data_IF_779164369088
#
_entry.id   IF_779164369088
#
_cell.length_a   1.000
_cell.length_b   1.000
_cell.length_c   1.000
_cell.angle_alpha   90.00
_cell.angle_beta   90.00
_cell.angle_gamma   90.00
#
_symmetry.space_group_name_H-M   'P 1'
#
loop_
_entity.id
_entity.type
_entity.pdbx_description
1 polymer ?
#
# COMPACT_ATOMS: atom_id res chain seq x y z
N UNK A 1 18.26 9.52 4.72
CA UNK A 1 17.60 8.50 4.35
C UNK A 1 16.32 8.29 3.76
N UNK A 2 16.48 7.23 2.78
CA UNK A 2 15.29 7.12 1.92
C UNK A 2 14.69 6.56 1.99
N UNK A 3 12.95 6.87 1.78
CA UNK A 3 11.93 5.86 2.25
C UNK A 3 10.94 5.72 0.96
N UNK A 4 11.11 4.68 0.36
CA UNK A 4 9.84 4.64 -1.28
C UNK A 4 8.93 4.10 -0.91
N UNK A 5 8.77 3.37 0.61
CA UNK A 5 7.11 3.68 1.16
C UNK A 5 7.13 4.62 1.20
N UNK A 6 7.24 5.52 2.03
CA UNK A 6 7.05 6.76 2.31
C UNK A 6 6.49 7.61 0.72
N UNK A 7 7.12 7.46 -0.19
CA UNK A 7 7.15 8.11 -1.21
C UNK A 7 5.66 7.01 -2.26
N UNK A 8 6.05 6.45 -2.33
CA UNK A 8 4.94 6.03 -2.81
C UNK A 8 3.04 6.20 -2.03
N UNK A 9 2.98 6.00 -1.00
CA UNK A 9 1.82 6.39 -0.08
C UNK A 9 1.47 8.23 -0.58
N UNK A 10 2.64 8.89 -0.45
CA UNK A 10 2.57 10.49 -0.61
C UNK A 10 2.17 10.56 -2.25
N UNK A 11 2.57 9.67 -3.23
CA UNK A 11 2.18 10.25 -4.43
C UNK A 11 0.82 9.55 -4.37
N UNK A 12 0.18 8.67 -4.03
CA UNK A 12 -1.41 7.86 -3.69
C UNK A 12 -2.12 9.12 -2.69
N UNK A 13 -1.31 9.48 -1.71
CA UNK A 13 -2.05 10.72 -1.49
C UNK A 13 -2.50 11.79 -1.96
N UNK A 14 -1.25 12.67 -2.67
CA UNK A 14 -1.71 13.24 -3.16
C UNK A 14 -2.56 13.10 -4.65
N UNK A 15 -2.27 12.38 -5.24
CA UNK A 15 -3.07 11.62 -6.52
C UNK A 15 -4.71 11.96 -5.95
N UNK A 16 -5.08 11.21 -4.69
CA UNK A 16 -6.18 11.01 -4.20
C UNK A 16 -6.98 12.37 -4.06
N UNK A 17 -6.46 13.55 -3.86
CA UNK A 17 -6.42 14.68 -3.28
C UNK A 17 -6.72 15.29 -4.82
N UNK A 18 -6.04 15.51 -5.57
CA UNK A 18 -6.21 16.43 -6.84
C UNK A 18 -6.82 15.40 -7.81
N UNK A 19 -7.70 14.46 -7.82
CA UNK A 19 -8.89 13.62 -8.05
C UNK A 19 -8.01 13.22 -9.33
N UNK A 20 -6.85 12.60 -9.65
CA UNK A 20 -5.99 11.63 -10.66
C UNK A 20 -6.72 10.49 -10.94
N UNK A 21 -6.78 10.39 -12.21
CA UNK A 21 -7.61 8.55 -12.66
C UNK A 21 -6.38 7.49 -12.25
N UNK A 22 -4.81 7.89 -12.05
CA UNK A 22 -4.12 7.13 -12.40
C UNK A 22 -2.88 7.83 -11.46
N UNK A 23 -2.18 7.16 -10.56
CA UNK A 23 -0.28 7.59 -10.37
C UNK A 23 0.35 6.49 -10.71
N UNK A 24 1.58 6.59 -10.79
CA UNK A 24 2.97 6.18 -11.67
C UNK A 24 4.53 6.62 -10.72
N UNK A 25 4.71 5.35 -10.21
CA UNK A 25 6.07 4.90 -9.78
C UNK A 25 7.02 4.31 -10.71
N UNK A 26 8.53 4.54 -9.82
CA UNK A 26 9.40 3.62 -9.92
C UNK A 26 9.02 2.17 -9.09
N UNK A 27 9.07 1.06 -9.75
CA UNK A 27 8.28 -0.41 -9.30
C UNK A 27 9.72 -0.57 -8.14
N UNK A 28 8.68 -1.57 -7.46
CA UNK A 28 9.63 -2.97 -6.29
C UNK A 28 8.40 -3.68 -6.12
N UNK A 29 9.44 -4.87 -5.95
CA UNK A 29 8.70 -6.31 -5.49
C UNK A 29 7.78 -5.64 -4.20
N UNK A 30 7.86 -5.19 -3.35
CA UNK A 30 7.03 -4.51 -2.06
C UNK A 30 6.20 -3.77 -2.26
N UNK A 31 6.30 -2.55 -3.36
CA UNK A 31 5.51 -1.79 -3.73
C UNK A 31 4.31 -2.48 -4.93
N UNK A 32 4.51 -3.49 -5.07
CA UNK A 32 3.38 -4.48 -6.01
C UNK A 32 2.82 -5.22 -5.11
N UNK A 33 3.23 -5.89 -4.17
CA UNK A 33 2.78 -6.47 -3.09
C UNK A 33 1.47 -5.92 -2.17
N UNK A 34 2.08 -4.22 -2.29
CA UNK A 34 1.40 -3.10 -1.62
C UNK A 34 -0.03 -3.23 -1.99
N UNK A 35 0.13 -2.71 -3.85
CA UNK A 35 -0.68 -2.49 -4.84
C UNK A 35 -1.80 -3.49 -4.63
N UNK A 36 -1.18 -4.78 -5.21
CA UNK A 36 -2.15 -5.72 -4.71
C UNK A 36 -3.11 -6.11 -3.48
N UNK A 37 -2.68 -5.67 -2.35
CA UNK A 37 -3.55 -5.68 -1.36
C UNK A 37 -4.58 -4.42 -1.08
N UNK A 38 -4.20 -3.44 -1.79
CA UNK A 38 -5.20 -2.26 -1.86
C UNK A 38 -6.30 -2.53 -3.32
N UNK A 39 -5.81 -3.10 -4.33
CA UNK A 39 -6.14 -3.28 -5.09
C UNK A 39 -7.83 -4.76 -4.61
N UNK A 40 -7.04 -5.96 -3.89
CA UNK A 40 -8.46 -6.67 -3.38
C UNK A 40 -8.88 -6.62 -1.87
N UNK A 41 -8.71 -5.71 -1.64
CA UNK A 41 -9.34 -4.66 -0.27
C UNK A 41 -10.24 -3.42 -0.80
N UNK A 42 -10.31 -3.42 -2.31
CA UNK A 42 -11.08 -1.92 -2.64
C UNK A 42 -10.76 -0.81 -2.92
N UNK A 43 -9.50 -0.55 -2.42
CA UNK A 43 -9.20 0.79 -2.41
C UNK A 43 -8.71 1.39 -3.44
N UNK A 44 -8.15 0.59 -4.82
CA UNK A 44 -7.96 0.77 -6.03
C UNK A 44 -8.62 -0.20 -7.19
N UNK A 45 -8.67 0.84 -8.14
CA UNK A 45 -9.51 -0.11 -9.43
C UNK A 45 -8.59 -1.39 -9.86
N UNK A 46 -6.93 -0.97 -9.51
CA UNK A 46 -6.22 -1.60 -10.23
C UNK A 46 -4.84 -1.59 -10.62
N UNK A 47 -3.89 -2.31 -10.99
CA UNK A 47 -2.43 -2.12 -11.18
C UNK A 47 -2.13 -2.38 -12.27
N UNK A 48 -0.78 -2.10 -12.82
CA UNK A 48 -0.15 -2.75 -13.82
C UNK A 48 1.68 -2.23 -13.52
N UNK A 49 2.34 -3.01 -13.88
CA UNK A 49 3.41 -3.14 -14.14
C UNK A 49 4.26 -2.64 -15.39
N UNK A 50 4.86 -1.98 -16.05
CA UNK A 50 5.15 -1.13 -17.25
C UNK A 50 6.82 -1.77 -17.03
N UNK A 51 7.28 -2.83 -17.82
CA UNK A 51 8.40 -3.15 -18.23
C UNK A 51 9.04 -2.07 -18.92
N UNK A 52 11.03 -2.00 -18.82
CA UNK A 52 11.06 -1.41 -20.20
C UNK A 52 11.45 -1.74 -21.19
N UNK A 53 11.46 -1.21 -22.09
CA UNK A 53 11.45 -1.97 -23.70
C UNK A 53 13.00 -2.21 -23.71
N UNK A 54 12.79 -3.30 -24.19
CA UNK A 54 14.31 -3.73 -24.80
C UNK A 54 15.78 -2.71 -25.27
N UNK A 55 16.91 -2.80 -24.41
CA UNK A 55 17.77 -2.06 -24.58
C UNK A 55 17.80 -0.76 -23.99
N UNK A 56 16.10 -0.34 -23.26
CA UNK A 56 16.14 0.91 -22.15
C UNK A 56 16.56 0.39 -21.08
N UNK A 57 17.63 1.25 -20.54
CA UNK A 57 17.91 1.30 -19.02
C UNK A 57 17.19 2.01 -18.21
N UNK A 58 15.39 2.37 -18.09
CA UNK A 58 14.84 2.62 -16.88
C UNK A 58 14.48 1.64 -16.05
N UNK A 59 14.40 2.16 -14.89
CA UNK A 59 13.43 0.87 -13.86
C UNK A 59 11.79 0.90 -14.11
N UNK A 60 11.32 -0.25 -14.40
CA UNK A 60 10.13 -0.50 -14.26
C UNK A 60 8.99 0.91 -13.95
N UNK A 61 7.81 0.61 -14.34
CA UNK A 61 7.35 1.51 -13.33
C UNK A 61 5.68 0.72 -12.83
N UNK A 62 5.63 1.21 -11.74
CA UNK A 62 4.12 0.41 -11.29
C UNK A 62 3.07 1.85 -11.36
N UNK A 63 1.46 1.39 -12.27
CA UNK A 63 0.90 2.32 -12.34
C UNK A 63 -0.72 1.69 -11.43
N UNK A 64 -0.53 2.32 -11.11
CA UNK A 64 -1.92 2.64 -10.25
C UNK A 64 -2.91 3.39 -10.76
N UNK A 65 -4.48 2.09 -10.46
CA UNK A 65 -5.99 3.12 -11.51
C UNK A 65 -6.54 3.23 -9.96
N UNK A 66 -6.65 4.90 -9.84
CA UNK A 66 -7.22 4.82 -8.93
C UNK A 66 -9.08 4.92 -8.43
N UNK A 67 -9.80 4.72 -7.58
CA UNK A 67 -11.09 4.39 -7.22
C UNK A 67 -11.66 6.35 -6.42
N UNK A 68 -12.59 6.19 -7.47
CA UNK A 68 -13.57 7.32 -6.76
C UNK A 68 -15.27 6.61 -6.91
N UNK A 69 -15.82 7.14 -6.22
CA UNK A 69 -17.62 7.23 -5.85
C UNK A 69 -18.26 7.93 -7.09
N UNK A 70 -19.06 7.64 -7.50
CA UNK A 70 -19.83 7.88 -8.06
C UNK A 70 -20.37 9.47 -8.31
N UNK A 71 -19.85 10.15 -7.45
CA UNK A 71 -20.45 11.56 -7.36
C UNK A 71 -18.62 12.15 -6.94
N UNK A 72 -17.95 11.24 -7.31
CA UNK A 72 -15.93 11.85 -7.51
C UNK A 72 -15.65 11.41 -6.12
N UNK A 73 -16.36 10.96 -4.90
CA UNK A 73 -15.66 10.98 -3.69
C UNK A 73 -14.64 9.98 -3.53
N UNK A 74 -13.58 10.38 -2.64
CA UNK A 74 -12.36 9.47 -2.94
C UNK A 74 -12.56 8.23 -1.77
N UNK A 75 -12.15 6.94 -2.34
CA UNK A 75 -12.48 5.93 -1.76
C UNK A 75 -11.31 5.66 -0.73
N UNK A 76 -10.17 6.11 -1.14
CA UNK A 76 -8.79 6.36 0.10
C UNK A 76 -9.59 7.57 0.65
N UNK A 77 -9.83 7.57 1.94
CA UNK A 77 -9.76 9.03 3.13
C UNK A 77 -8.72 8.98 3.39
N UNK A 78 -7.60 8.08 3.87
CA UNK A 78 -6.33 7.92 4.02
C UNK A 78 -5.49 7.50 4.47
N UNK A 79 -4.22 7.72 4.13
CA UNK A 79 -3.49 6.35 4.39
C UNK A 79 -1.47 7.08 4.55
N UNK A 80 -1.15 6.15 6.15
CA UNK A 80 -0.16 6.34 6.36
C UNK A 80 0.38 5.66 6.82
N UNK A 81 2.04 6.20 6.49
CA UNK A 81 3.50 4.96 6.76
C UNK A 81 3.69 5.24 8.56
N UNK A 82 3.89 3.94 9.06
CA UNK A 82 3.80 3.34 10.36
C UNK A 82 5.14 2.98 10.82
N UNK A 83 5.65 2.03 10.11
CA UNK A 83 7.27 1.64 10.07
C UNK A 83 7.81 2.57 9.16
N UNK A 84 9.11 2.79 9.68
CA UNK A 84 9.97 3.96 8.68
C UNK A 84 11.27 3.18 8.98
N UNK A 85 12.36 3.74 8.21
CA UNK A 85 13.80 2.71 8.16
C UNK A 85 14.45 2.96 9.53
N UNK A 86 13.98 4.75 10.22
CA UNK A 86 15.49 4.91 11.47
C UNK A 86 13.74 5.02 12.48
N UNK A 87 12.45 3.75 12.28
CA UNK A 87 11.71 3.69 13.64
C UNK A 87 10.83 2.87 13.24
N UNK A 88 11.62 1.34 12.99
CA UNK A 88 10.47 0.31 12.57
C UNK A 88 9.43 -0.61 13.64
N UNK A 89 8.29 -0.76 13.11
CA UNK A 89 7.19 -0.66 14.08
C UNK A 89 6.62 -2.35 14.32
N UNK A 90 6.96 -3.00 14.85
CA UNK A 90 6.93 -4.54 14.72
C UNK A 90 5.66 -5.38 16.02
N UNK A 91 4.68 -5.65 15.52
CA UNK A 91 3.56 -6.33 16.26
C UNK A 91 3.71 -7.74 16.40
N UNK A 92 3.43 -8.10 17.36
CA UNK A 92 3.45 -10.16 17.26
C UNK A 92 1.95 -10.56 17.07
N UNK A 93 1.64 -11.65 17.15
CA UNK A 93 0.68 -12.20 16.03
C UNK A 93 -0.91 -11.90 16.68
N UNK A 94 -0.73 -11.62 18.25
CA UNK A 94 -1.61 -11.11 19.55
C UNK A 94 -2.08 -9.87 19.11
N UNK A 95 -0.83 -9.32 18.97
CA UNK A 95 -0.94 -7.30 19.36
C UNK A 95 -1.23 -6.54 18.30
N UNK A 96 -1.53 -7.16 16.66
CA UNK A 96 -2.02 -6.25 15.23
C UNK A 96 -3.37 -5.17 15.79
N UNK A 97 -3.01 -3.91 16.38
CA UNK A 97 -4.39 -3.16 16.12
C UNK A 97 -5.37 -2.96 14.92
N UNK A 98 -6.55 -2.79 14.99
CA UNK A 98 -7.03 -2.42 14.09
C UNK A 98 -6.79 -0.93 13.89
N UNK A 99 -7.51 -0.84 12.64
CA UNK A 99 -7.60 0.46 12.08
C UNK A 99 -8.64 0.88 12.13
N UNK A 100 -9.05 2.49 12.77
CA UNK A 100 -10.47 2.77 12.57
C UNK A 100 -11.45 1.58 13.62
N UNK A 101 -11.20 1.37 14.67
CA UNK A 101 -12.05 -0.01 15.33
C UNK A 101 -12.69 -1.12 13.93
N UNK A 102 -11.88 -1.48 13.30
CA UNK A 102 -11.65 -2.54 11.74
C UNK A 102 -12.26 -1.95 10.52
N UNK A 103 -12.50 -0.74 10.40
CA UNK A 103 -13.08 -0.21 9.12
C UNK A 103 -11.90 0.05 8.13
N UNK A 104 -10.61 0.11 8.53
CA UNK A 104 -9.79 0.47 7.99
C UNK A 104 -8.96 -0.79 7.70
N UNK A 105 -7.14 -0.67 7.15
CA UNK A 105 -6.92 -1.73 6.91
C UNK A 105 -5.07 -1.60 7.44
N UNK A 106 -4.49 -2.16 7.88
CA UNK A 106 -3.04 -2.35 8.14
C UNK A 106 -2.34 -3.39 6.71
N UNK A 107 -1.23 -3.03 6.53
CA UNK A 107 -0.33 -3.84 5.79
C UNK A 107 0.51 -4.14 6.11
N UNK A 108 1.27 -5.49 6.44
CA UNK A 108 2.24 -5.71 7.23
C UNK A 108 2.80 -6.87 6.21
N UNK A 109 4.61 -6.60 6.34
CA UNK A 109 5.10 -7.71 6.23
C UNK A 109 5.61 -9.05 7.33
N UNK A 110 5.42 -10.09 6.64
CA UNK A 110 5.36 -10.89 7.49
C UNK A 110 6.29 -12.29 7.08
N UNK A 111 6.49 -12.84 8.31
CA UNK A 111 7.44 -14.22 7.48
C UNK A 111 6.67 -15.21 6.20
N UNK A 112 5.54 -14.91 6.24
CA UNK A 112 4.57 -15.76 5.13
C UNK A 112 4.06 -14.83 3.86
N UNK A 113 4.88 -13.43 4.03
CA UNK A 113 4.36 -12.42 2.99
C UNK A 113 3.85 -10.99 3.62
N UNK A 114 3.55 -10.27 2.72
CA UNK A 114 2.54 -9.20 2.67
C UNK A 114 1.78 -9.46 2.60
N UNK A 115 0.65 -8.87 3.71
CA UNK A 115 -0.94 -9.40 4.17
C UNK A 115 -1.52 -8.30 4.50
N UNK A 116 -2.50 -8.49 5.06
CA UNK A 116 -3.35 -7.40 5.81
C UNK A 116 -3.29 -7.97 7.02
N UNK A 117 -3.71 -7.32 8.32
CA UNK A 117 -3.79 -7.19 9.59
C UNK A 117 -4.32 -8.32 9.63
N UNK A 118 -5.64 -8.29 9.40
CA UNK A 118 -7.20 -9.71 9.65
C UNK A 118 -6.50 -10.63 9.26
N UNK A 119 -5.52 -11.00 7.85
CA UNK A 119 -4.85 -12.06 7.33
C UNK A 119 -4.05 -12.69 8.17
N UNK A 120 -3.08 -11.75 9.10
CA UNK A 120 -2.40 -12.34 10.09
C UNK A 120 -2.28 -12.45 11.05
N UNK A 121 -4.02 -12.07 11.46
CA UNK A 121 -4.55 -12.88 12.95
C UNK A 121 -4.86 -13.98 12.63
N UNK A 122 -5.49 -13.89 11.26
CA UNK A 122 -6.06 -15.32 10.96
C UNK A 122 -4.97 -16.47 10.51
N UNK A 123 -3.96 -15.87 10.33
CA UNK A 123 -2.45 -17.10 9.86
C UNK A 123 -1.69 -17.37 11.07
N UNK A 124 -2.15 -16.45 12.65
CA UNK A 124 -1.67 -16.67 12.99
C UNK A 124 0.08 -16.28 13.60
N UNK A 125 0.17 -15.48 12.71
CA UNK A 125 1.45 -14.11 12.27
C UNK A 125 1.37 -12.62 12.72
N UNK A 126 2.73 -12.13 13.06
CA UNK A 126 3.23 -10.72 13.58
C UNK A 126 3.70 -10.29 12.29
N UNK A 127 3.88 -9.72 12.59
CA UNK A 127 5.16 -8.91 11.69
C UNK A 127 5.26 -7.22 11.67
N UNK A 128 6.20 -6.45 10.73
CA UNK A 128 6.28 -5.37 10.42
C UNK A 128 4.96 -4.60 9.73
N UNK A 129 4.43 -3.45 10.59
CA UNK A 129 3.38 -3.04 10.24
C UNK A 129 3.82 -1.78 9.08
N UNK A 130 3.86 -2.24 7.57
CA UNK A 130 4.01 -1.27 6.64
C UNK A 130 3.40 0.41 6.51
N UNK A 131 2.09 0.06 6.69
CA UNK A 131 1.45 1.15 6.69
C UNK A 131 -0.36 0.78 7.44
N UNK A 132 -0.86 1.79 7.35
CA UNK A 132 -2.86 1.65 7.63
C UNK A 132 -3.30 2.66 6.31
N UNK A 133 -4.11 1.91 5.74
CA UNK A 133 -5.02 2.68 4.96
C UNK A 133 -6.71 2.36 5.48
N UNK A 134 -7.17 3.61 4.91
CA UNK A 134 -8.83 4.10 5.26
C UNK A 134 -9.81 5.00 4.11
#
# INVERSE_FOLDING_TARGET
MTDPIADMLSRIRNATIARHARVEMPSSRLKVEIARILESEGYIQGFKVLDPQPGERVQAQLRMFLKYGPRGERVISGIQRVSRPGRRVYFGRDEVPDVLAGLGTSILTTSRGVMTGREAVKAGVGGEVLCNVW
#
